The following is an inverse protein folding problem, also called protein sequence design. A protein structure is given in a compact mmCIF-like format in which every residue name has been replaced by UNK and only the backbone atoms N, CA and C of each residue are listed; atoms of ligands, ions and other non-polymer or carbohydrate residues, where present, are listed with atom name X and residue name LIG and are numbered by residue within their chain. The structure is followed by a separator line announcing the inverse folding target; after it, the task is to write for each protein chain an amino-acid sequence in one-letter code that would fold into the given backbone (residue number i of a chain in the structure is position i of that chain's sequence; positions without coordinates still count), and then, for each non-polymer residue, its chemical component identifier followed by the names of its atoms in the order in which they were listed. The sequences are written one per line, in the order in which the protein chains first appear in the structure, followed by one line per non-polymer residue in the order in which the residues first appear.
data_IF_808086592688
#
_entry.id   IF_808086592688
#
_cell.length_a   1.000
_cell.length_b   1.000
_cell.length_c   1.000
_cell.angle_alpha   90.00
_cell.angle_beta   90.00
_cell.angle_gamma   90.00
#
_symmetry.space_group_name_H-M   'P 1'
#
loop_
_entity.id
_entity.type
_entity.pdbx_description
1 polymer ?
#
# COMPACT_ATOMS: atom_id res chain seq x y z
N UNK A 1 -13.22 -14.58 -8.74
CA UNK A 1 -12.04 -14.86 -8.74
C UNK A 1 -11.78 -13.87 -7.28
N UNK A 2 -11.34 -13.99 -6.68
CA UNK A 2 -10.77 -13.20 -5.72
C UNK A 2 -9.06 -12.71 -5.61
N UNK A 3 -8.67 -11.56 -5.49
CA UNK A 3 -7.10 -11.56 -5.71
C UNK A 3 -7.01 -10.55 -4.55
N UNK A 4 -5.94 -10.77 -3.93
CA UNK A 4 -5.34 -9.67 -2.86
C UNK A 4 -3.94 -9.91 -3.24
N UNK A 5 -3.56 -8.43 -2.69
CA UNK A 5 -1.86 -7.67 -2.87
C UNK A 5 -1.42 -7.86 -3.90
N UNK A 6 -2.43 -7.48 -5.18
CA UNK A 6 -2.36 -7.70 -6.71
C UNK A 6 -1.45 -6.89 -7.41
N UNK A 7 -0.78 -5.58 -6.79
CA UNK A 7 0.21 -4.79 -6.62
C UNK A 7 1.77 -5.48 -6.73
N UNK A 8 1.28 -6.30 -6.56
CA UNK A 8 2.90 -7.71 -6.41
C UNK A 8 2.99 -8.84 -6.93
N UNK A 9 1.47 -8.67 -7.72
CA UNK A 9 1.88 -9.34 -8.91
C UNK A 9 3.28 -9.68 -10.49
N UNK A 10 3.56 -10.45 -10.47
CA UNK A 10 4.25 -10.53 -11.72
C UNK A 10 3.50 -11.10 -12.80
N UNK A 11 3.77 -10.56 -14.03
CA UNK A 11 3.08 -10.89 -15.59
C UNK A 11 2.99 -12.48 -15.23
N UNK A 12 3.63 -13.37 -14.94
CA UNK A 12 3.23 -15.08 -15.05
C UNK A 12 1.56 -15.48 -14.08
N UNK A 13 2.04 -14.38 -12.83
CA UNK A 13 1.02 -14.73 -12.14
C UNK A 13 -0.30 -13.34 -12.73
N UNK A 14 -0.24 -12.84 -13.33
CA UNK A 14 -1.22 -11.98 -14.29
C UNK A 14 -2.10 -12.79 -15.14
N UNK A 15 -0.97 -13.40 -16.43
CA UNK A 15 -1.51 -13.93 -17.29
C UNK A 15 -2.36 -15.91 -16.82
N UNK A 16 -2.11 -15.74 -15.63
CA UNK A 16 -2.63 -17.06 -15.37
C UNK A 16 -3.78 -16.68 -15.09
N UNK A 17 -3.95 -15.50 -14.14
CA UNK A 17 -5.71 -14.98 -13.46
C UNK A 17 -6.26 -14.74 -14.57
N UNK A 18 -5.96 -14.24 -15.88
CA UNK A 18 -6.38 -14.14 -17.30
C UNK A 18 -6.97 -15.10 -17.39
N UNK A 19 -6.02 -16.74 -17.74
CA UNK A 19 -6.96 -18.00 -18.14
C UNK A 19 -7.71 -18.32 -17.38
N UNK A 20 -7.63 -18.48 -15.99
CA UNK A 20 -8.56 -19.04 -15.29
C UNK A 20 -9.84 -18.06 -15.36
N UNK A 21 -10.08 -16.91 -15.39
CA UNK A 21 -11.20 -15.95 -15.51
C UNK A 21 -11.72 -15.87 -16.97
N UNK A 22 -10.84 -16.66 -18.18
CA UNK A 22 -11.40 -16.25 -19.73
C UNK A 22 -12.90 -17.02 -19.82
N UNK A 23 -13.37 -15.58 -20.25
CA UNK A 23 -14.90 -15.69 -20.58
C UNK A 23 -15.83 -15.77 -19.70
N UNK A 24 -15.49 -15.20 -18.49
CA UNK A 24 -16.12 -14.68 -17.23
C UNK A 24 -15.77 -13.75 -16.50
N UNK A 25 -16.80 -12.75 -16.56
CA UNK A 25 -16.53 -11.41 -16.12
C UNK A 25 -16.64 -11.41 -14.10
N UNK A 26 -15.76 -12.26 -13.67
CA UNK A 26 -15.52 -12.57 -11.93
C UNK A 26 -14.45 -12.53 -11.82
N UNK A 27 -13.69 -11.76 -12.24
CA UNK A 27 -12.22 -11.72 -11.44
C UNK A 27 -12.27 -10.18 -10.68
N UNK A 28 -12.08 -10.34 -9.49
CA UNK A 28 -12.32 -9.48 -8.40
C UNK A 28 -10.81 -9.12 -8.02
N UNK A 29 -10.10 -7.99 -7.93
CA UNK A 29 -8.55 -7.81 -7.38
C UNK A 29 -8.81 -6.32 -6.29
N UNK A 30 -7.73 -6.74 -5.37
CA UNK A 30 -7.60 -5.47 -4.36
C UNK A 30 -5.83 -5.77 -4.43
N UNK A 31 -5.77 -3.98 -4.28
CA UNK A 31 -4.07 -4.00 -4.27
C UNK A 31 -4.31 -2.62 -4.20
N UNK A 32 -2.91 -2.08 -3.92
CA UNK A 32 -2.69 -0.91 -3.37
C UNK A 32 -1.47 -0.22 -4.05
N UNK A 33 -0.94 0.73 -5.19
CA UNK A 33 0.20 0.89 -5.67
C UNK A 33 1.04 1.35 -5.27
N UNK A 34 0.92 2.10 -4.02
CA UNK A 34 1.58 2.71 -3.49
C UNK A 34 2.60 1.78 -2.13
N UNK A 35 1.97 0.31 -1.85
CA UNK A 35 2.23 -0.65 -0.96
C UNK A 35 3.04 -1.82 -1.95
N UNK A 36 3.42 -1.82 -3.34
CA UNK A 36 4.23 -2.48 -4.16
C UNK A 36 6.08 -2.37 -4.06
N UNK A 37 6.31 -3.36 -2.67
CA UNK A 37 7.80 -3.72 -2.31
C UNK A 37 8.19 -5.00 -2.92
N UNK A 38 8.06 -5.56 -3.64
CA UNK A 38 8.34 -6.93 -3.95
C UNK A 38 8.96 -6.79 -5.58
N UNK A 39 8.96 -5.28 -6.38
CA UNK A 39 10.26 -5.09 -7.69
C UNK A 39 11.21 -5.73 -7.46
N UNK A 40 11.95 -6.28 -6.66
CA UNK A 40 13.26 -7.05 -6.77
C UNK A 40 12.47 -8.50 -7.27
N UNK A 41 11.35 -9.25 -7.23
CA UNK A 41 10.88 -10.32 -7.00
C UNK A 41 10.20 -10.67 -8.43
N UNK A 42 9.82 -9.28 -8.99
CA UNK A 42 9.11 -9.16 -10.59
C UNK A 42 8.16 -8.72 -10.33
N UNK A 43 8.15 -8.14 -9.31
CA UNK A 43 6.15 -7.72 -9.36
C UNK A 43 6.01 -6.85 -10.57
N UNK A 44 4.82 -6.21 -10.94
CA UNK A 44 4.96 -5.38 -11.89
C UNK A 44 3.69 -4.56 -11.60
N UNK A 45 3.40 -3.25 -10.68
CA UNK A 45 3.00 -2.35 -10.74
C UNK A 45 1.66 -2.32 -12.31
N UNK A 46 2.42 -2.35 -13.29
CA UNK A 46 1.51 -2.14 -14.48
C UNK A 46 0.60 -3.28 -14.59
N UNK A 47 0.35 -4.35 -13.65
CA UNK A 47 -0.74 -4.79 -13.66
C UNK A 47 -1.95 -4.37 -13.38
N UNK A 48 -1.50 -3.78 -12.60
CA UNK A 48 -2.73 -2.70 -11.97
C UNK A 48 -3.30 -1.65 -12.71
N UNK A 49 -2.98 -1.01 -13.83
CA UNK A 49 -2.67 -0.13 -14.84
C UNK A 49 -3.01 -1.10 -16.25
N UNK A 50 -2.86 -2.28 -16.26
CA UNK A 50 -3.18 -3.35 -17.65
C UNK A 50 -5.00 -4.03 -17.12
N UNK A 51 -5.11 -3.79 -15.83
CA UNK A 51 -6.38 -4.63 -15.79
C UNK A 51 -7.53 -3.47 -15.92
N UNK A 52 -7.01 -2.43 -15.40
CA UNK A 52 -8.16 -0.82 -16.00
C UNK A 52 -8.42 -0.88 -17.68
N UNK A 53 -7.54 -1.38 -18.15
CA UNK A 53 -7.19 -1.48 -20.07
C UNK A 53 -7.63 -2.26 -20.64
N UNK A 54 -8.00 -3.59 -19.70
CA UNK A 54 -8.44 -4.93 -20.53
C UNK A 54 -9.75 -5.43 -19.88
N UNK A 55 -10.46 -4.81 -18.65
CA UNK A 55 -11.70 -4.71 -18.47
C UNK A 55 -12.55 -3.48 -17.89
N UNK A 56 -12.31 -2.68 -19.39
CA UNK A 56 -12.60 -1.48 -19.49
C UNK A 56 -14.22 -1.10 -18.67
N UNK A 57 -15.05 -2.05 -18.35
CA UNK A 57 -16.22 -2.39 -17.69
C UNK A 57 -16.26 -2.86 -16.22
N UNK A 58 -14.69 -2.59 -15.67
CA UNK A 58 -14.53 -3.23 -14.40
C UNK A 58 -15.23 -2.11 -13.60
N UNK A 59 -16.35 -2.13 -12.04
CA UNK A 59 -16.78 -1.26 -11.13
C UNK A 59 -15.19 -0.92 -10.50
N UNK A 60 -14.58 0.56 -10.40
CA UNK A 60 -13.53 0.77 -9.46
C UNK A 60 -14.00 1.51 -8.34
N UNK A 61 -13.61 0.90 -7.22
CA UNK A 61 -13.97 1.35 -5.73
C UNK A 61 -12.94 1.91 -5.40
N UNK A 62 -12.58 3.12 -4.56
CA UNK A 62 -11.55 3.12 -3.64
C UNK A 62 -11.99 3.98 -2.49
N UNK A 63 -11.02 2.81 -1.67
CA UNK A 63 -11.56 3.24 -0.11
C UNK A 63 -10.15 4.67 0.53
N UNK A 64 -10.32 5.67 0.47
CA UNK A 64 -9.91 6.34 1.16
C UNK A 64 -10.09 6.74 2.66
N UNK A 65 -10.76 6.09 3.35
CA UNK A 65 -10.49 6.35 4.80
C UNK A 65 -10.19 5.21 5.52
N UNK A 66 -9.05 5.90 5.95
CA UNK A 66 -8.55 4.74 6.98
C UNK A 66 -9.02 4.13 8.13
N UNK A 67 -8.82 3.11 8.52
CA UNK A 67 -9.55 3.09 10.28
C UNK A 67 -8.33 2.73 11.04
N UNK A 68 -7.23 2.79 10.79
CA UNK A 68 -5.92 2.14 11.56
C UNK A 68 -5.10 3.29 12.13
N UNK A 69 -4.66 4.21 11.29
CA UNK A 69 -3.95 5.27 12.22
C UNK A 69 -4.44 6.89 12.39
N UNK A 70 -4.07 7.35 13.10
CA UNK A 70 -4.68 9.28 13.25
C UNK A 70 -4.34 9.52 12.45
N UNK A 71 -4.36 10.86 12.16
CA UNK A 71 -4.41 12.26 11.31
C UNK A 71 -2.72 12.70 11.04
N UNK A 72 -2.54 12.58 12.01
CA UNK A 72 -0.67 12.79 12.48
C UNK A 72 0.23 11.91 11.87
N UNK A 73 0.30 10.53 11.70
CA UNK A 73 0.94 9.38 10.77
C UNK A 73 0.01 9.84 9.23
N UNK A 74 -1.27 9.63 9.19
CA UNK A 74 -1.43 9.56 7.76
C UNK A 74 -0.80 11.17 7.09
N UNK A 75 -0.90 12.26 7.72
CA UNK A 75 -0.37 13.72 7.01
C UNK A 75 1.15 13.38 6.60
N UNK A 76 1.64 12.62 7.61
CA UNK A 76 3.19 12.10 7.25
C UNK A 76 3.38 11.00 6.01
N UNK A 77 2.47 10.38 6.35
CA UNK A 77 2.61 9.44 4.85
C UNK A 77 2.11 9.75 3.64
N UNK A 78 1.08 10.71 3.69
CA UNK A 78 0.42 11.03 2.75
C UNK A 78 1.68 11.86 1.91
N UNK A 79 2.23 12.89 2.67
CA UNK A 79 3.41 13.78 2.47
C UNK A 79 4.67 13.24 2.20
N UNK A 80 4.95 12.28 2.49
CA UNK A 80 6.21 11.29 1.74
C UNK A 80 6.25 10.59 0.29
N UNK A 81 4.28 9.78 0.84
CA UNK A 81 4.20 9.04 -1.02
C UNK A 81 4.14 10.14 -1.91
N UNK A 82 3.66 11.54 -1.69
CA UNK A 82 3.17 13.01 -2.87
C UNK A 82 4.88 12.93 -3.61
N UNK A 83 5.90 12.43 -2.74
CA UNK A 83 7.17 12.30 -3.73
C UNK A 83 6.82 11.79 -4.81
N UNK A 84 6.43 10.80 -4.91
CA UNK A 84 6.50 9.60 -5.97
C UNK A 84 6.24 10.25 -7.03
N UNK A 85 6.50 9.92 -8.43
CA UNK A 85 5.95 9.56 -9.70
C UNK A 85 5.05 8.78 -9.98
N UNK A 86 4.23 8.62 -10.68
CA UNK A 86 3.43 7.46 -11.80
C UNK A 86 2.38 7.05 -10.43
N UNK A 87 2.27 7.33 -9.80
CA UNK A 87 0.93 6.85 -9.09
C UNK A 87 -0.73 7.09 -9.45
N UNK A 88 -1.23 5.92 -8.87
CA UNK A 88 -2.40 6.04 -10.28
C UNK A 88 -3.53 7.32 -8.28
N UNK A 89 -3.12 7.83 -7.82
CA UNK A 89 -3.14 9.37 -7.07
C UNK A 89 -4.46 8.78 -5.76
N UNK A 90 -4.10 9.15 -4.61
CA UNK A 90 -5.24 8.83 -3.68
C UNK A 90 -4.61 9.49 -2.61
N UNK A 91 -5.42 10.09 -1.63
CA UNK A 91 -5.14 10.51 -0.39
C UNK A 91 -6.11 9.85 0.73
N UNK A 92 -4.93 9.54 1.66
CA UNK A 92 -5.86 8.83 2.71
C UNK A 92 -6.17 9.85 4.17
N UNK A 93 -7.11 9.41 4.78
CA UNK A 93 -8.51 10.28 5.63
C UNK A 93 -8.54 9.35 6.96
N UNK A 94 -8.95 9.97 8.24
CA UNK A 94 -8.99 9.39 9.45
C UNK A 94 -9.96 9.96 9.56
N UNK A 95 -11.04 9.62 10.59
CA UNK A 95 -12.06 9.91 11.57
C UNK A 95 -11.34 10.05 13.01
N UNK A 96 -10.53 9.46 13.26
CA UNK A 96 -9.74 8.80 14.71
C UNK A 96 -8.89 10.33 15.42
N UNK A 97 -9.22 10.85 14.66
CA UNK A 97 -8.45 12.53 15.21
C UNK A 97 -7.07 12.46 14.79
N UNK A 98 -6.04 13.55 15.71
CA UNK A 98 -5.18 13.78 14.98
C UNK A 98 -3.72 12.48 15.88
N UNK A 99 -4.55 12.44 17.01
CA UNK A 99 -3.75 11.79 17.94
C UNK A 99 -2.36 12.03 18.73
N UNK A 100 -1.18 11.21 18.87
CA UNK A 100 0.30 11.77 18.68
C UNK A 100 0.92 12.62 18.24
N UNK A 101 1.69 13.27 18.26
CA UNK A 101 2.82 13.55 17.43
C UNK A 101 3.87 12.09 16.85
N UNK A 102 4.03 12.23 16.20
CA UNK A 102 5.15 11.29 15.41
C UNK A 102 6.47 11.84 16.45
N UNK A 103 7.07 11.20 16.81
CA UNK A 103 8.57 11.30 17.91
C UNK A 103 9.35 10.82 17.28
N UNK A 104 10.88 11.39 16.81
CA UNK A 104 11.98 11.34 16.38
C UNK A 104 12.73 11.37 17.20
N UNK A 105 13.89 10.75 16.86
CA UNK A 105 15.09 10.01 18.30
C UNK A 105 16.20 9.44 17.12
N UNK A 106 17.48 10.66 17.18
CA UNK A 106 18.90 10.45 16.67
C UNK A 106 19.64 9.49 17.40
N UNK A 107 19.59 8.37 17.60
CA UNK A 107 20.77 7.88 17.81
C UNK A 107 22.33 7.97 17.47
N UNK A 108 23.03 8.12 18.61
CA UNK A 108 24.80 7.81 18.30
C UNK A 108 24.82 6.95 17.79
N UNK A 109 24.72 6.05 17.88
CA UNK A 109 25.38 4.56 16.94
C UNK A 109 23.67 3.55 16.95
N UNK A 110 24.30 2.29 16.70
CA UNK A 110 23.53 1.21 16.84
C UNK A 110 23.00 0.76 17.81
N UNK A 111 23.62 0.36 19.02
CA UNK A 111 23.27 0.05 20.28
C UNK A 111 22.58 1.37 20.58
N UNK A 112 23.00 2.16 20.86
CA UNK A 112 21.92 3.75 21.71
C UNK A 112 20.35 3.41 20.97
N UNK A 113 20.43 3.10 19.43
CA UNK A 113 19.46 2.89 18.72
C UNK A 113 18.79 2.00 19.58
N UNK A 114 19.05 0.49 19.82
CA UNK A 114 18.69 -0.68 20.07
C UNK A 114 17.79 -0.43 22.06
N UNK A 115 19.12 0.41 22.37
CA UNK A 115 18.60 0.88 23.89
C UNK A 115 17.72 1.73 24.08
N UNK A 116 17.26 2.65 23.37
CA UNK A 116 16.18 3.53 22.82
C UNK A 116 14.77 3.10 23.23
N UNK A 117 15.07 1.86 21.82
CA UNK A 117 13.56 1.18 21.61
C UNK A 117 13.17 0.27 22.71
N UNK A 118 13.87 -0.52 23.44
CA UNK A 118 13.71 -1.72 24.59
C UNK A 118 13.31 -0.63 25.43
N UNK A 119 14.16 0.49 26.06
CA UNK A 119 13.35 1.73 27.33
C UNK A 119 12.04 1.86 26.82
N UNK A 120 11.93 2.38 25.53
CA UNK A 120 10.26 2.70 25.01
C UNK A 120 9.29 1.61 25.08
N UNK A 121 9.71 0.21 25.47
CA UNK A 121 8.44 -0.67 25.19
C UNK A 121 8.65 -0.99 26.44
N UNK A 122 9.88 -0.60 27.71
CA UNK A 122 9.30 -1.43 29.19
C UNK A 122 8.70 -0.20 29.51
N UNK A 123 8.97 1.43 28.91
CA UNK A 123 8.15 2.48 30.08
C UNK A 123 6.71 3.00 29.88
N UNK A 124 6.94 2.56 28.39
CA UNK A 124 5.46 3.03 27.69
C UNK A 124 4.01 2.07 27.94
#
# INVERSE_FOLDING_TARGET
MHVDEFQDTNTIQYAWLRLLTEGKDNLFVVGDDDQSIYGWRGAKIENMFNFQKQYPNHLLVRLEQNYRSTGNILKASNALIACNEGRMGKALHTDDGDGDLISLYSAFNEQDEAYFVVERIENG
#
